data_IF_445930388875
#
_entry.id   IF_445930388875
#
_cell.length_a   1.000
_cell.length_b   1.000
_cell.length_c   1.000
_cell.angle_alpha   90.00
_cell.angle_beta   90.00
_cell.angle_gamma   90.00
#
_symmetry.space_group_name_H-M   'P 1'
#
loop_
_entity.id
_entity.type
_entity.pdbx_description
1 polymer ?
#
# COMPACT_ATOMS: atom_id res chain seq x y z
N UNK A 1 11.23 -6.76 1.19
CA UNK A 1 12.19 -6.11 0.83
C UNK A 1 10.76 -4.65 0.60
N UNK A 2 11.28 -3.32 0.96
CA UNK A 2 10.25 -2.04 1.33
C UNK A 2 11.12 -1.00 -0.22
N UNK A 3 10.74 -1.03 -1.34
CA UNK A 3 11.29 -0.32 -2.32
C UNK A 3 10.76 1.67 -1.85
N UNK A 4 10.73 2.06 -1.81
CA UNK A 4 10.34 4.03 -1.33
C UNK A 4 10.30 4.92 -3.20
N UNK A 5 9.17 4.98 -2.97
CA UNK A 5 9.21 6.38 -4.67
C UNK A 5 9.19 7.62 -3.70
N UNK A 6 10.16 8.19 -3.86
CA UNK A 6 10.67 9.17 -3.82
C UNK A 6 10.01 10.45 -4.68
N UNK A 7 9.45 11.77 -3.42
CA UNK A 7 8.96 12.92 -3.93
C UNK A 7 7.28 12.53 -4.73
N UNK A 8 6.43 11.29 -3.97
CA UNK A 8 5.85 10.47 -4.85
C UNK A 8 4.34 12.30 -4.49
N UNK A 9 4.40 12.93 -4.09
CA UNK A 9 3.31 13.84 -4.46
C UNK A 9 3.63 14.69 -5.29
N UNK A 10 4.94 14.96 -6.30
CA UNK A 10 4.84 15.38 -7.26
C UNK A 10 4.87 14.86 -8.54
N UNK A 11 4.47 13.61 -8.66
CA UNK A 11 4.01 12.26 -9.58
C UNK A 11 2.74 12.87 -10.17
N UNK A 12 3.04 12.81 -11.37
CA UNK A 12 1.31 12.27 -11.78
C UNK A 12 1.08 10.64 -11.98
N UNK A 13 -0.42 10.54 -11.87
CA UNK A 13 -0.64 8.64 -11.59
C UNK A 13 0.11 7.92 -12.34
N UNK A 14 0.45 8.49 -13.63
CA UNK A 14 1.11 7.76 -14.33
C UNK A 14 2.63 7.58 -14.23
N UNK A 15 3.32 8.40 -13.68
CA UNK A 15 4.61 8.68 -13.90
C UNK A 15 4.82 7.50 -12.22
N UNK A 16 3.69 7.64 -11.23
CA UNK A 16 3.40 7.04 -9.86
C UNK A 16 3.68 5.19 -10.29
N UNK A 17 2.92 5.01 -11.21
CA UNK A 17 2.49 3.88 -11.76
C UNK A 17 3.99 3.31 -12.25
N UNK A 18 4.78 3.79 -13.12
CA UNK A 18 5.92 3.91 -13.90
C UNK A 18 6.99 2.90 -12.90
N UNK A 19 7.21 4.32 -11.50
CA UNK A 19 8.21 4.50 -10.78
C UNK A 19 7.84 3.09 -10.08
N UNK A 20 6.61 2.71 -9.79
CA UNK A 20 6.70 1.52 -8.74
C UNK A 20 6.58 0.37 -9.70
N UNK A 21 6.68 -0.10 -10.99
CA UNK A 21 6.98 -0.84 -12.02
C UNK A 21 8.30 -0.83 -11.96
N UNK A 22 9.02 0.06 -11.71
CA UNK A 22 10.94 0.38 -12.47
C UNK A 22 11.04 -0.27 -10.62
N UNK A 23 10.48 -0.11 -9.41
CA UNK A 23 10.59 -0.41 -8.44
C UNK A 23 10.73 -1.83 -8.12
N UNK A 24 9.98 -2.37 -8.43
CA UNK A 24 9.11 -3.57 -8.59
C UNK A 24 10.11 -4.93 -9.46
N UNK A 25 10.93 -3.56 -10.67
CA UNK A 25 11.90 -4.96 -11.41
C UNK A 25 13.26 -4.77 -10.95
N UNK A 26 13.79 -3.70 -10.38
CA UNK A 26 14.84 -3.61 -9.79
C UNK A 26 15.00 -4.74 -8.52
N UNK A 27 13.54 -4.40 -8.16
CA UNK A 27 13.90 -5.37 -6.56
C UNK A 27 13.99 -6.72 -7.13
N UNK A 28 13.26 -7.78 -7.81
CA UNK A 28 12.86 -9.06 -8.18
C UNK A 28 14.21 -9.05 -8.80
N UNK A 29 15.05 -8.26 -9.71
CA UNK A 29 15.99 -8.56 -10.30
C UNK A 29 17.33 -8.79 -9.28
N UNK A 30 16.99 -7.93 -8.16
CA UNK A 30 18.41 -7.48 -6.97
C UNK A 30 19.22 -6.54 -7.59
N UNK A 31 18.68 -5.75 -8.63
CA UNK A 31 19.42 -4.59 -9.00
C UNK A 31 19.20 -3.48 -7.96
N UNK A 32 18.01 -3.21 -7.31
CA UNK A 32 17.55 -2.10 -6.17
C UNK A 32 18.74 -1.76 -5.70
N UNK A 33 18.91 -0.27 -5.49
CA UNK A 33 19.90 0.52 -4.71
C UNK A 33 19.38 1.24 -3.65
N UNK A 34 20.67 0.95 -2.42
CA UNK A 34 20.55 1.14 -1.02
C UNK A 34 19.61 2.27 -1.14
N UNK A 35 20.21 3.44 -1.32
CA UNK A 35 18.82 4.61 -1.45
C UNK A 35 17.35 4.35 -1.83
N UNK A 36 17.19 3.26 -2.44
CA UNK A 36 15.84 3.16 -3.03
C UNK A 36 15.12 2.76 -1.94
N UNK A 37 15.78 2.07 -0.67
CA UNK A 37 15.30 1.42 0.23
C UNK A 37 15.17 2.15 1.52
N UNK A 38 15.65 3.48 1.30
CA UNK A 38 15.61 3.68 2.75
C UNK A 38 15.07 5.70 2.27
N UNK A 39 14.93 5.74 3.63
CA UNK A 39 14.01 7.28 3.95
C UNK A 39 12.77 7.26 3.35
N UNK A 40 11.91 6.40 3.99
CA UNK A 40 10.28 6.59 3.29
C UNK A 40 9.74 7.01 4.62
N UNK A 41 8.73 7.86 4.04
CA UNK A 41 7.96 8.75 5.28
C UNK A 41 6.55 7.89 5.30
N UNK A 42 6.09 7.09 4.86
CA UNK A 42 4.76 6.18 5.54
C UNK A 42 4.84 4.96 4.29
N UNK A 43 4.30 3.63 4.83
CA UNK A 43 4.66 2.52 4.57
C UNK A 43 3.02 2.27 3.67
N UNK A 44 2.92 1.39 2.67
CA UNK A 44 2.13 0.69 2.12
C UNK A 44 2.15 -0.88 2.02
N UNK A 45 1.10 -1.75 2.59
CA UNK A 45 1.56 -3.03 2.85
C UNK A 45 0.36 -3.52 1.75
N UNK A 46 0.57 -4.67 0.84
CA UNK A 46 -0.46 -5.44 0.24
C UNK A 46 -0.86 -6.69 0.49
N UNK A 47 -1.45 -7.26 1.59
CA UNK A 47 -1.97 -8.47 1.86
C UNK A 47 -3.17 -8.90 1.13
N UNK A 48 -3.80 -8.01 0.30
CA UNK A 48 -4.77 -8.62 -1.08
C UNK A 48 -4.65 -9.07 -1.72
N UNK A 49 -2.89 -8.73 -2.04
CA UNK A 49 -2.12 -10.09 -2.98
C UNK A 49 -2.00 -11.26 -2.66
N UNK A 50 -2.25 -11.92 -1.45
CA UNK A 50 -1.75 -13.52 -1.50
C UNK A 50 -3.65 -13.40 -0.25
N UNK A 51 -4.68 -12.32 -0.88
CA UNK A 51 -6.15 -13.30 -0.15
C UNK A 51 -6.58 -12.76 1.03
N UNK A 52 -5.68 -11.79 1.89
CA UNK A 52 -5.98 -11.83 3.10
C UNK A 52 -6.65 -10.39 3.17
N UNK A 53 -7.81 -10.80 3.78
CA UNK A 53 -9.03 -9.86 3.97
C UNK A 53 -8.42 -8.27 4.93
N UNK A 54 -7.91 -8.75 6.16
CA UNK A 54 -7.43 -7.38 6.92
C UNK A 54 -5.91 -7.84 7.54
N UNK A 55 -5.65 -7.31 8.37
CA UNK A 55 -4.44 -7.76 8.83
C UNK A 55 -4.04 -6.19 9.96
N UNK A 56 -3.32 -6.25 10.92
CA UNK A 56 -2.71 -5.19 11.64
C UNK A 56 -1.06 -5.17 11.09
N UNK A 57 -0.93 -4.18 10.41
CA UNK A 57 0.57 -4.24 10.21
C UNK A 57 1.65 -3.47 10.66
N UNK A 58 2.53 -4.04 11.15
CA UNK A 58 3.68 -3.51 12.04
C UNK A 58 4.10 -2.24 11.32
N UNK A 59 4.28 -0.75 11.96
CA UNK A 59 5.45 -0.05 11.37
C UNK A 59 6.13 -0.20 11.14
N UNK A 60 6.83 0.81 9.80
CA UNK A 60 8.16 0.35 9.44
C UNK A 60 9.21 1.21 10.12
N UNK A 61 9.52 1.29 10.88
CA UNK A 61 10.71 2.51 12.00
C UNK A 61 11.77 2.95 10.63
N UNK A 62 11.84 4.38 10.38
CA UNK A 62 11.34 5.28 11.72
C UNK A 62 10.17 6.24 11.31
N UNK A 63 9.38 5.41 10.31
CA UNK A 63 7.94 6.21 9.75
C UNK A 63 7.07 5.96 11.02
N UNK A 64 5.77 7.12 10.89
CA UNK A 64 4.87 6.89 12.14
C UNK A 64 3.46 6.20 11.59
N UNK A 65 3.46 5.97 10.62
CA UNK A 65 2.55 4.93 10.48
C UNK A 65 2.62 4.54 9.23
N UNK A 66 1.53 3.14 9.11
CA UNK A 66 1.18 2.05 8.10
C UNK A 66 0.51 1.54 7.44
N UNK A 67 -0.07 1.76 6.20
CA UNK A 67 -1.22 1.09 5.15
C UNK A 67 -1.10 -0.38 5.19
N UNK A 68 -2.21 -1.02 5.30
CA UNK A 68 -2.28 -2.50 5.05
C UNK A 68 -3.94 -2.58 4.11
N UNK A 69 -3.45 -3.06 2.68
CA UNK A 69 -4.58 -3.17 1.65
C UNK A 69 -5.08 -4.54 1.60
N UNK A 70 -6.06 -4.88 2.09
CA UNK A 70 -7.13 -6.41 1.84
C UNK A 70 -7.35 -6.79 0.50
N UNK A 71 -7.31 -8.13 0.32
CA UNK A 71 -8.34 -8.19 -0.77
C UNK A 71 -9.60 -7.64 -1.19
N UNK A 72 -9.70 -7.29 -2.22
CA UNK A 72 -10.94 -6.78 -2.89
C UNK A 72 -12.26 -8.04 -3.81
N UNK A 73 -13.33 -8.10 -2.57
CA UNK A 73 -14.26 -8.90 -2.55
C UNK A 73 -15.68 -8.65 -2.68
N UNK A 74 -16.57 -9.49 -3.25
CA UNK A 74 -17.70 -9.33 -3.13
C UNK A 74 -18.69 -9.30 -2.19
N UNK A 75 -19.43 -7.94 -2.04
CA UNK A 75 -20.29 -8.04 -0.91
C UNK A 75 -21.32 -7.48 -0.94
N UNK A 76 -22.58 -7.88 -0.58
CA UNK A 76 -23.33 -7.38 -0.28
C UNK A 76 -23.52 -5.29 0.31
N UNK A 77 -23.83 -3.91 -0.27
CA UNK A 77 -23.52 -3.11 -0.11
C UNK A 77 -24.76 -2.53 -0.20
N UNK A 78 -25.09 -1.31 1.01
CA UNK A 78 -26.14 -0.45 0.34
C UNK A 78 -25.72 0.87 -0.14
N UNK A 79 -26.50 0.41 -1.39
CA UNK A 79 -26.26 2.18 -2.51
C UNK A 79 -28.09 2.57 -2.87
N UNK A 80 -28.43 3.64 -2.49
CA UNK A 80 -29.71 4.37 -2.90
C UNK A 80 -30.44 3.63 -2.28
N UNK A 81 -30.23 3.22 -1.20
CA UNK A 81 -31.50 2.37 -0.05
C UNK A 81 -31.39 1.03 -0.49
N UNK A 82 -30.46 0.60 -1.73
CA UNK A 82 -30.92 -1.39 -2.31
C UNK A 82 -29.47 -1.61 -1.43
N UNK A 83 -30.11 -2.96 -1.29
CA UNK A 83 -28.95 -3.90 -1.42
C UNK A 83 -28.35 -4.36 -2.68
N UNK A 84 -27.09 -4.20 -3.22
CA UNK A 84 -26.50 -4.46 -4.26
C UNK A 84 -25.21 -5.46 -4.38
N UNK A 85 -24.92 -6.11 -5.25
CA UNK A 85 -23.25 -6.44 -4.78
C UNK A 85 -22.12 -5.56 -5.15
N UNK A 86 -21.60 -5.39 -4.46
CA UNK A 86 -20.14 -4.30 -4.48
C UNK A 86 -18.86 -4.51 -4.20
N UNK A 87 -18.18 -4.35 -4.44
CA UNK A 87 -16.48 -4.71 -4.28
C UNK A 87 -16.38 -4.20 -3.27
N UNK A 88 -15.82 -4.48 -2.59
CA UNK A 88 -15.60 -4.09 -1.05
C UNK A 88 -14.10 -4.30 -0.70
N UNK A 89 -13.04 -3.49 -0.23
CA UNK A 89 -11.67 -4.12 -0.19
C UNK A 89 -11.74 -2.84 1.71
N UNK A 90 -11.11 -4.27 2.65
CA UNK A 90 -10.50 -3.30 3.67
C UNK A 90 -9.58 -2.53 3.98
N UNK A 91 -9.49 -1.41 4.22
CA UNK A 91 -8.13 -0.52 4.39
C UNK A 91 -8.01 -0.56 6.04
N UNK A 92 -6.70 -0.79 6.60
CA UNK A 92 -6.03 -0.54 7.72
C UNK A 92 -4.97 -0.07 8.19
N UNK A 93 -5.08 1.30 9.19
CA UNK A 93 -4.47 1.77 9.24
C UNK A 93 -3.53 1.56 11.00
N UNK A 94 -2.47 0.96 11.02
CA UNK A 94 -1.18 1.18 12.02
C UNK A 94 -0.59 2.59 12.77
N UNK A 95 -0.85 3.15 13.26
CA UNK A 95 -0.02 4.42 13.34
C UNK A 95 0.61 4.40 14.76
N UNK A 96 1.46 5.32 15.19
CA UNK A 96 2.01 5.65 16.31
C UNK A 96 1.26 6.63 17.26
N UNK A 97 0.73 6.45 17.95
CA UNK A 97 -0.57 7.19 18.88
C UNK A 97 0.24 7.90 20.17
N UNK A 98 1.66 8.45 20.03
CA UNK A 98 2.11 9.78 20.51
C UNK A 98 2.24 10.88 19.99
N UNK A 99 2.25 10.76 18.57
CA UNK A 99 2.26 12.12 17.22
C UNK A 99 0.75 11.74 16.79
#
# INVERSE_FOLDING_TARGET
MVPVVKDSQNLSMVDLAQEISRLALAARDKKIKPNEMSNGSFTITNYGSIGALFGTPVINYPELAIAGVGAIVDRPVVKDGQIVPGKVMNLTVSADHRW
#
